data_IF_285060890654
#
_entry.id   IF_285060890654
#
_cell.length_a   1.000
_cell.length_b   1.000
_cell.length_c   1.000
_cell.angle_alpha   90.00
_cell.angle_beta   90.00
_cell.angle_gamma   90.00
#
_symmetry.space_group_name_H-M   'P 1'
#
loop_
_entity.id
_entity.type
_entity.pdbx_description
1 polymer ?
#
# COMPACT_ATOMS: atom_id res chain seq x y z
N UNK A 1 9.35 -30.06 28.02
CA UNK A 1 9.68 -29.59 26.50
C UNK A 1 9.33 -28.40 26.07
N UNK A 2 10.14 -26.91 26.63
CA UNK A 2 9.72 -25.53 26.37
C UNK A 2 9.51 -25.65 24.74
N UNK A 3 8.44 -25.57 23.86
CA UNK A 3 8.48 -25.25 22.09
C UNK A 3 8.89 -24.01 22.42
N UNK A 4 10.25 -23.28 21.48
CA UNK A 4 10.31 -22.81 21.10
C UNK A 4 9.48 -22.02 20.19
N UNK A 5 8.78 -20.35 20.74
CA UNK A 5 7.96 -19.87 19.93
C UNK A 5 9.09 -19.32 19.03
N UNK A 6 9.25 -19.70 17.90
CA UNK A 6 10.03 -19.11 16.18
C UNK A 6 9.02 -18.01 15.91
N UNK A 7 8.88 -16.80 16.73
CA UNK A 7 8.94 -15.81 16.09
C UNK A 7 9.60 -15.27 14.75
N UNK A 8 9.13 -16.10 13.63
CA UNK A 8 9.11 -15.46 12.04
C UNK A 8 9.04 -14.00 11.99
N UNK A 9 10.66 -13.38 12.70
CA UNK A 9 10.73 -11.74 12.32
C UNK A 9 10.56 -11.45 10.48
N UNK A 10 9.28 -11.16 10.27
CA UNK A 10 9.21 -10.37 8.79
C UNK A 10 10.47 -9.58 8.57
N UNK A 11 11.18 -10.04 7.33
CA UNK A 11 12.08 -9.05 7.41
C UNK A 11 11.56 -8.00 6.63
N UNK A 12 12.42 -6.43 7.28
CA UNK A 12 11.71 -4.90 6.86
C UNK A 12 12.01 -4.93 5.59
N UNK A 13 11.41 -4.57 4.61
CA UNK A 13 11.20 -4.17 3.24
C UNK A 13 11.38 -2.51 3.14
N UNK A 14 12.20 -1.77 1.99
CA UNK A 14 11.66 -0.55 1.92
C UNK A 14 11.29 -0.49 0.21
N UNK A 15 9.71 -0.08 -0.02
CA UNK A 15 9.40 0.64 -1.38
C UNK A 15 9.67 1.84 -1.21
N UNK A 16 9.57 2.38 -2.55
CA UNK A 16 9.43 3.61 -3.12
C UNK A 16 7.67 4.12 -2.96
N UNK A 17 7.32 4.91 -3.47
CA UNK A 17 6.45 5.60 -3.88
C UNK A 17 5.98 7.00 -4.17
N UNK A 18 5.45 6.80 -5.29
CA UNK A 18 5.05 8.22 -5.98
C UNK A 18 3.25 8.66 -6.04
N UNK A 19 3.10 9.76 -5.21
CA UNK A 19 1.32 9.53 -5.61
C UNK A 19 1.12 10.25 -6.11
N UNK A 20 0.23 10.67 -7.19
CA UNK A 20 -0.24 11.53 -8.45
C UNK A 20 -2.02 11.33 -8.08
N UNK A 21 -2.34 12.80 -8.29
CA UNK A 21 -3.49 13.30 -8.12
C UNK A 21 -3.74 13.73 -9.09
N UNK A 22 -5.05 12.93 -9.66
CA UNK A 22 -5.53 13.66 -10.70
C UNK A 22 -6.16 15.39 -11.23
N UNK A 23 -5.77 15.70 -10.37
CA UNK A 23 -6.40 17.59 -10.13
C UNK A 23 -5.75 18.41 -9.72
N UNK A 24 -4.12 18.08 -8.81
CA UNK A 24 -3.33 18.81 -8.93
C UNK A 24 -1.95 18.30 -9.23
N UNK A 25 -1.22 18.78 -9.90
CA UNK A 25 -0.24 18.83 -10.37
C UNK A 25 0.84 18.70 -9.71
N UNK A 26 0.90 18.53 -8.22
CA UNK A 26 2.26 18.26 -7.41
C UNK A 26 2.12 16.25 -7.67
N UNK A 27 3.46 16.03 -7.76
CA UNK A 27 4.04 14.78 -7.48
C UNK A 27 4.42 14.15 -5.95
N UNK A 28 4.23 14.04 -5.13
CA UNK A 28 4.96 13.18 -3.82
C UNK A 28 5.55 12.12 -3.67
N UNK A 29 6.75 12.13 -3.79
CA UNK A 29 7.08 10.62 -4.38
C UNK A 29 8.10 10.44 -2.27
N UNK A 30 8.47 9.48 -2.29
CA UNK A 30 8.89 8.91 -0.72
C UNK A 30 9.07 7.59 -0.64
N UNK A 31 9.47 6.89 0.69
CA UNK A 31 10.32 5.64 0.57
C UNK A 31 9.34 5.63 2.32
N UNK A 32 8.93 4.36 1.86
CA UNK A 32 8.07 3.85 3.35
C UNK A 32 8.88 2.41 3.25
N UNK A 33 9.48 1.72 4.80
CA UNK A 33 9.23 0.92 5.42
C UNK A 33 8.09 -0.11 5.86
N UNK A 34 8.14 -1.76 5.20
CA UNK A 34 7.00 -2.14 5.42
C UNK A 34 7.61 -3.84 5.68
N UNK A 35 6.53 -4.88 6.51
CA UNK A 35 7.01 -6.11 6.70
C UNK A 35 6.05 -7.03 5.54
N UNK A 36 5.04 -6.53 5.73
CA UNK A 36 4.08 -7.50 4.59
C UNK A 36 3.04 -5.97 3.58
N UNK A 37 2.62 -6.86 2.82
CA UNK A 37 1.73 -5.60 2.07
C UNK A 37 0.52 -4.97 3.22
N UNK A 38 0.03 -5.76 4.27
CA UNK A 38 -1.08 -5.04 5.13
C UNK A 38 -0.72 -3.92 5.56
N UNK A 39 0.65 -4.51 6.38
CA UNK A 39 1.52 -3.46 7.42
C UNK A 39 1.91 -1.89 5.95
N UNK A 40 2.07 -1.87 4.74
CA UNK A 40 2.31 -0.85 3.55
C UNK A 40 1.02 -0.49 3.66
N UNK A 41 -0.44 -1.53 3.24
CA UNK A 41 -1.63 -0.50 2.79
C UNK A 41 -2.16 0.46 4.23
N UNK A 42 -1.77 0.53 5.40
CA UNK A 42 -2.10 0.61 6.71
C UNK A 42 -1.39 2.70 6.71
N UNK A 43 0.00 2.26 6.27
CA UNK A 43 1.11 3.09 6.28
C UNK A 43 0.40 3.92 4.83
N UNK A 44 0.25 3.79 4.28
CA UNK A 44 -0.51 4.67 2.95
C UNK A 44 -2.12 5.21 3.63
N UNK A 45 -2.52 4.55 4.01
CA UNK A 45 -4.11 4.86 4.47
C UNK A 45 -3.89 5.64 5.77
N UNK A 46 -2.66 5.37 6.75
CA UNK A 46 -2.72 6.56 7.27
C UNK A 46 -2.00 8.27 6.98
N UNK A 47 -1.13 7.56 5.91
CA UNK A 47 -0.95 9.26 5.30
C UNK A 47 -1.78 9.64 4.88
N UNK A 48 -3.08 9.47 3.97
CA UNK A 48 -4.16 10.06 3.81
C UNK A 48 -4.67 10.58 5.10
N UNK A 49 -5.08 9.44 6.29
CA UNK A 49 -6.05 10.35 7.31
C UNK A 49 -5.50 11.38 8.19
N UNK A 50 -4.19 11.85 7.58
CA UNK A 50 -2.86 13.14 8.18
C UNK A 50 -3.30 13.85 7.14
N UNK A 51 -4.16 14.18 6.31
CA UNK A 51 -3.83 15.07 5.07
C UNK A 51 -2.52 14.86 4.38
N UNK A 52 -1.38 13.88 5.11
CA UNK A 52 -0.50 13.99 3.52
C UNK A 52 -0.07 14.01 2.51
N UNK A 53 -1.07 12.81 1.97
CA UNK A 53 -1.36 12.00 0.66
C UNK A 53 -2.58 12.86 0.45
N UNK A 54 -3.27 13.54 -0.05
CA UNK A 54 -4.70 14.24 -0.78
C UNK A 54 -4.85 12.83 -1.23
N UNK A 55 -7.00 13.20 -0.62
CA UNK A 55 -7.86 12.16 -0.71
C UNK A 55 -8.25 12.24 -2.57
N UNK A 56 -8.67 11.02 -2.66
CA UNK A 56 -8.90 10.63 -4.18
C UNK A 56 -7.48 10.94 -5.20
N UNK A 57 -6.73 10.30 -4.21
CA UNK A 57 -4.99 9.75 -5.03
C UNK A 57 -4.51 8.51 -5.72
N UNK A 58 -3.83 8.49 -6.60
CA UNK A 58 -3.51 7.30 -7.18
C UNK A 58 -1.82 7.25 -6.71
N UNK A 59 -1.42 6.34 -5.44
CA UNK A 59 -0.37 6.01 -5.00
C UNK A 59 0.29 4.96 -5.49
N UNK A 60 1.25 4.64 -6.80
CA UNK A 60 2.43 4.03 -7.19
C UNK A 60 3.57 3.45 -6.48
N UNK A 61 3.44 2.17 -6.13
CA UNK A 61 4.43 1.93 -5.06
C UNK A 61 5.35 1.04 -5.99
N UNK A 62 6.25 1.13 -5.86
CA UNK A 62 7.27 0.22 -6.53
C UNK A 62 8.23 -0.34 -5.46
N UNK A 63 8.32 -1.92 -5.75
CA UNK A 63 9.13 -2.78 -4.63
C UNK A 63 10.28 -2.96 -5.15
N UNK A 64 11.04 -3.60 -4.03
CA UNK A 64 12.19 -4.07 -3.78
C UNK A 64 12.54 -4.59 -5.28
N UNK A 65 11.56 -6.02 -5.77
CA UNK A 65 11.69 -6.44 -6.50
C UNK A 65 11.83 -6.20 -7.94
N UNK A 66 11.16 -4.77 -8.27
CA UNK A 66 11.23 -4.08 -9.45
C UNK A 66 9.35 -3.92 -9.61
N UNK A 67 8.57 -4.49 -8.79
CA UNK A 67 7.29 -4.69 -9.01
C UNK A 67 6.81 -3.51 -8.48
N UNK A 68 5.63 -2.67 -9.94
CA UNK A 68 4.70 -1.42 -9.29
C UNK A 68 3.48 -2.21 -8.91
N UNK A 69 3.12 -1.58 -7.72
CA UNK A 69 1.75 -1.89 -7.40
C UNK A 69 0.89 -0.63 -7.20
N UNK A 70 -0.58 -0.66 -7.16
CA UNK A 70 -1.47 0.73 -7.59
C UNK A 70 -2.10 0.74 -6.57
N UNK A 71 -2.08 1.64 -5.54
CA UNK A 71 -2.86 1.93 -4.39
C UNK A 71 -3.73 3.17 -4.75
N UNK A 72 -5.11 2.75 -4.44
CA UNK A 72 -6.28 3.50 -5.16
C UNK A 72 -6.92 3.68 -3.85
N UNK A 73 -6.45 5.62 -3.52
CA UNK A 73 -7.27 5.88 -1.84
C UNK A 73 -9.17 5.81 -1.97
N UNK A 74 -9.19 6.24 -3.37
CA UNK A 74 -10.72 5.87 -3.87
C UNK A 74 -11.83 4.35 -3.40
N UNK A 75 -10.63 3.48 -3.50
CA UNK A 75 -11.32 2.09 -3.39
C UNK A 75 -10.70 1.84 -1.89
N UNK A 76 -9.79 2.57 -0.88
CA UNK A 76 -9.68 2.61 0.14
C UNK A 76 -10.78 2.60 0.63
N UNK A 77 -11.27 3.32 0.83
CA UNK A 77 -12.89 4.41 1.56
C UNK A 77 -13.61 2.84 1.51
N UNK A 78 -14.47 2.17 0.43
CA UNK A 78 -15.24 1.74 0.11
C UNK A 78 -15.08 0.27 1.21
N UNK A 79 -13.65 0.18 1.93
CA UNK A 79 -13.39 -1.25 2.55
C UNK A 79 -13.01 -0.65 3.69
N UNK A 80 -12.52 0.48 4.00
CA UNK A 80 -12.04 1.23 5.34
C UNK A 80 -13.63 2.11 6.34
N UNK A 81 -14.37 2.23 5.12
CA UNK A 81 -15.39 3.20 6.12
C UNK A 81 -16.65 2.30 5.59
N UNK A 82 -17.26 1.56 4.64
CA UNK A 82 -18.43 1.55 3.79
C UNK A 82 -18.08 -0.27 4.42
N UNK A 83 -17.74 -0.80 4.36
CA UNK A 83 -17.25 -2.25 5.55
C UNK A 83 -17.72 -3.64 3.60
N UNK A 84 -17.91 -2.98 2.60
CA UNK A 84 -18.42 -3.76 1.69
C UNK A 84 -17.36 -4.67 0.99
N UNK A 85 -16.25 -4.60 1.57
CA UNK A 85 -14.97 -5.70 0.49
C UNK A 85 -13.80 -5.81 2.39
N UNK A 86 -13.58 -6.60 1.99
CA UNK A 86 -12.13 -7.13 2.58
C UNK A 86 -10.77 -6.85 2.51
N UNK A 87 -10.12 -6.20 3.49
CA UNK A 87 -9.30 -5.97 3.58
C UNK A 87 -8.14 -6.94 2.34
N UNK A 88 -8.11 -8.53 2.02
CA UNK A 88 -7.66 -9.04 1.46
C UNK A 88 -7.84 -8.84 -0.24
N UNK A 89 -9.24 -8.37 -0.60
CA UNK A 89 -9.74 -8.01 -1.70
C UNK A 89 -9.24 -7.19 -1.64
N UNK A 90 -9.02 -6.22 -1.15
CA UNK A 90 -8.09 -4.69 -1.26
C UNK A 90 -7.19 -4.69 -1.96
N UNK A 91 -6.16 -5.55 -0.78
CA UNK A 91 -4.70 -5.65 -1.43
C UNK A 91 -4.74 -6.87 -2.77
N UNK A 92 -5.84 -7.52 -2.94
CA UNK A 92 -5.92 -8.11 -3.82
C UNK A 92 -5.84 -7.35 -5.47
N UNK A 93 -6.59 -6.60 -5.20
CA UNK A 93 -7.18 -5.23 -6.22
C UNK A 93 -6.11 -4.47 -6.02
N UNK A 94 -5.45 -3.97 -5.11
CA UNK A 94 -4.60 -2.58 -5.19
C UNK A 94 -3.24 -3.08 -4.88
N UNK A 95 -2.61 -4.14 -4.43
CA UNK A 95 -0.93 -4.74 -5.05
C UNK A 95 -1.32 -5.98 -6.00
N UNK A 96 -2.08 -5.99 -6.85
CA UNK A 96 -1.82 -7.23 -8.34
C UNK A 96 -2.14 -6.07 -9.11
N UNK A 97 -0.80 -5.52 -9.36
CA UNK A 97 -0.77 -4.92 -10.31
C UNK A 97 -0.19 -6.75 -11.51
N UNK A 98 -0.55 -6.97 -12.18
CA UNK A 98 -0.44 -8.13 -13.03
C UNK A 98 0.75 -7.60 -13.33
N UNK A 99 2.32 -8.90 -13.53
CA UNK A 99 3.27 -8.84 -13.99
C UNK A 99 2.86 -7.88 -15.37
N UNK A 100 4.09 -6.90 -15.34
CA UNK A 100 4.48 -6.48 -16.56
C UNK A 100 4.61 -7.49 -17.78
N UNK A 101 3.69 -7.69 -18.36
CA UNK A 101 3.76 -8.10 -19.78
C UNK A 101 5.21 -8.13 -20.32
N UNK A 102 6.05 -8.97 -20.42
CA UNK A 102 6.92 -9.48 -20.94
C UNK A 102 8.14 -8.04 -21.88
#
# INVERSE_FOLDING_TARGET
MKAKKQTNRKAKQTATFRVTDPFVKDEVTGSIEYTDFPDLSKWIFAGVMSNEIPDNSIIYVMLPNGLECKYDTTIADKVYYDGTMSEEEFIGITFLVKEAQA
#
